data_IF_848828984137
#
_entry.id   IF_848828984137
#
_cell.length_a   1.000
_cell.length_b   1.000
_cell.length_c   1.000
_cell.angle_alpha   90.00
_cell.angle_beta   90.00
_cell.angle_gamma   90.00
#
_symmetry.space_group_name_H-M   'P 1'
#
loop_
_entity.id
_entity.type
_entity.pdbx_description
1 polymer ?
#
# COMPACT_ATOMS: atom_id res chain seq x y z
N UNK A 1 -3.28 1.39 -0.31
CA UNK A 1 -2.70 0.19 -0.45
C UNK A 1 -2.66 -1.03 0.41
N UNK A 2 -2.63 -2.30 0.62
CA UNK A 2 -2.51 -3.12 1.65
C UNK A 2 -2.12 -4.10 1.74
N UNK A 3 -1.44 -4.51 2.50
CA UNK A 3 0.15 -5.83 2.45
C UNK A 3 -0.46 -6.44 3.67
N UNK A 4 -0.85 -7.90 3.89
CA UNK A 4 -1.07 -8.48 4.49
C UNK A 4 0.36 -9.59 4.83
N UNK A 5 0.84 -9.78 5.98
CA UNK A 5 1.71 -10.59 6.10
C UNK A 5 2.34 -10.79 7.79
N UNK A 6 3.41 -10.92 8.25
CA UNK A 6 3.88 -11.05 9.50
C UNK A 6 5.19 -10.54 9.48
N UNK A 7 5.70 -9.91 10.74
CA UNK A 7 7.22 -9.83 11.18
C UNK A 7 7.39 -7.95 10.49
N UNK A 8 6.63 -7.51 10.37
CA UNK A 8 6.27 -5.55 10.24
C UNK A 8 6.73 -5.23 11.31
N UNK A 9 8.83 -4.70 11.47
CA UNK A 9 9.20 -4.23 13.04
C UNK A 9 9.18 -2.68 11.96
N UNK A 10 9.19 -1.97 13.38
CA UNK A 10 9.10 -0.59 13.56
C UNK A 10 9.75 0.44 12.65
N UNK A 11 11.20 -0.40 12.56
CA UNK A 11 11.89 0.25 11.47
C UNK A 11 11.82 -0.12 10.08
N UNK A 12 10.94 -0.93 9.77
CA UNK A 12 10.90 -0.84 8.43
C UNK A 12 9.40 -0.16 8.38
N UNK A 13 8.30 0.41 9.04
CA UNK A 13 7.75 1.11 9.29
C UNK A 13 8.23 2.39 8.83
N UNK A 14 9.38 3.00 9.83
CA UNK A 14 9.63 4.57 9.72
C UNK A 14 10.27 4.71 7.94
N UNK A 15 11.14 3.23 7.53
CA UNK A 15 11.94 3.25 6.36
C UNK A 15 10.78 3.73 5.42
N UNK A 16 9.24 2.73 5.27
CA UNK A 16 8.37 3.10 4.49
C UNK A 16 7.69 4.52 4.12
N UNK A 17 7.59 5.13 6.16
CA UNK A 17 7.24 6.47 6.06
C UNK A 17 8.11 7.42 5.68
N UNK A 18 9.54 7.26 5.34
CA UNK A 18 10.66 7.92 4.89
C UNK A 18 10.66 8.34 3.39
N UNK A 19 9.25 7.87 2.58
CA UNK A 19 9.44 7.60 1.43
C UNK A 19 8.70 9.14 0.87
N UNK A 20 8.38 9.86 -0.41
CA UNK A 20 7.92 10.88 -0.84
C UNK A 20 6.69 10.65 -0.95
N UNK A 21 6.49 9.15 -1.76
CA UNK A 21 5.44 8.79 -2.21
C UNK A 21 4.32 8.00 -1.30
N UNK A 22 5.11 7.95 0.10
CA UNK A 22 3.88 7.55 1.12
C UNK A 22 3.85 8.81 1.96
N UNK A 23 1.73 8.80 2.27
CA UNK A 23 1.28 9.92 3.13
C UNK A 23 1.40 9.14 4.56
N UNK A 24 0.68 8.01 4.69
CA UNK A 24 0.88 7.37 5.77
C UNK A 24 1.06 5.58 5.54
N UNK A 25 1.72 5.15 7.07
CA UNK A 25 1.57 3.78 7.02
C UNK A 25 0.99 3.15 9.14
N UNK A 26 -0.02 2.21 8.84
CA UNK A 26 -0.15 1.88 9.59
C UNK A 26 -0.45 0.09 10.19
N UNK A 27 0.07 -0.34 10.77
CA UNK A 27 0.18 -1.48 11.03
C UNK A 27 -0.84 -2.41 11.92
N UNK A 28 -1.77 -3.07 12.05
CA UNK A 28 -2.86 -3.75 12.89
C UNK A 28 -2.48 -5.34 12.35
N UNK A 29 -2.59 -6.06 13.53
CA UNK A 29 -2.94 -7.58 13.34
C UNK A 29 -2.52 -8.18 12.21
N UNK A 30 -1.36 -8.33 11.74
CA UNK A 30 -0.63 -8.56 10.34
C UNK A 30 -1.24 -8.06 9.67
N UNK A 31 -1.96 -7.18 9.23
CA UNK A 31 -1.89 -6.27 8.06
C UNK A 31 -1.40 -4.78 8.16
N UNK A 32 -0.88 -4.56 7.19
CA UNK A 32 0.08 -2.86 6.90
C UNK A 32 -0.93 -1.84 6.15
N UNK A 33 -1.45 -0.87 6.64
CA UNK A 33 -2.10 -0.10 5.33
C UNK A 33 -0.87 0.99 4.96
N UNK A 34 -0.64 1.32 3.80
CA UNK A 34 0.13 2.09 3.40
C UNK A 34 -0.89 2.93 1.99
N UNK A 35 -0.87 4.44 2.82
CA UNK A 35 -1.55 5.03 1.73
C UNK A 35 -0.63 6.01 1.23
N UNK A 36 -0.58 6.52 0.35
CA UNK A 36 0.18 6.45 -1.12
C UNK A 36 -0.62 7.81 -1.66
N UNK A 37 0.35 9.35 -1.91
CA UNK A 37 -0.09 9.96 -2.54
C UNK A 37 -0.71 10.11 -3.98
N UNK A 38 0.22 9.35 -4.56
CA UNK A 38 0.16 8.70 -5.97
C UNK A 38 -0.44 7.09 -5.90
N UNK A 39 -0.62 6.13 -7.56
CA UNK A 39 -0.93 5.18 -7.58
C UNK A 39 0.36 4.99 -7.87
N UNK A 40 1.15 3.89 -7.14
CA UNK A 40 2.65 3.51 -7.36
C UNK A 40 2.75 1.56 -7.19
N UNK A 41 3.51 1.51 -7.96
CA UNK A 41 3.76 -0.31 -8.27
C UNK A 41 3.86 -0.45 -6.92
N UNK A 42 3.55 -1.74 -5.88
CA UNK A 42 3.61 -2.43 -4.68
C UNK A 42 5.14 -2.60 -4.73
N UNK A 43 5.55 -3.25 -5.67
CA UNK A 43 7.06 -4.28 -5.78
C UNK A 43 8.03 -3.62 -5.24
N UNK A 44 8.05 -2.63 -4.84
CA UNK A 44 9.46 -1.72 -4.42
C UNK A 44 9.29 -1.56 -2.98
N UNK A 45 8.17 -1.80 -2.17
CA UNK A 45 7.52 -1.44 -1.14
C UNK A 45 7.48 -3.25 -0.53
N UNK A 46 7.15 -3.71 -1.24
CA UNK A 46 7.38 -5.40 -0.71
C UNK A 46 8.91 -5.98 -0.45
N UNK A 47 9.62 -5.42 -1.23
CA UNK A 47 10.71 -5.79 -1.43
C UNK A 47 11.80 -5.14 -0.60
N UNK A 48 10.97 -3.93 0.12
CA UNK A 48 11.68 -3.20 1.53
C UNK A 48 11.43 -4.07 2.68
N UNK A 49 10.18 -4.46 2.63
CA UNK A 49 9.31 -5.11 3.74
C UNK A 49 10.15 -6.53 3.93
N UNK A 50 10.27 -7.40 2.66
CA UNK A 50 11.23 -8.61 3.07
C UNK A 50 12.49 -8.08 3.10
N UNK A 51 13.14 -7.69 3.24
CA UNK A 51 14.75 -7.33 3.33
C UNK A 51 15.07 -6.80 4.71
N UNK A 52 13.80 -6.20 5.00
CA UNK A 52 13.95 -5.64 6.87
C UNK A 52 13.41 -7.39 7.69
N UNK A 53 12.72 -8.26 7.02
CA UNK A 53 12.63 -9.79 7.40
C UNK A 53 11.43 -9.91 7.77
N UNK A 54 10.41 -9.21 7.25
CA UNK A 54 9.08 -9.14 7.16
C UNK A 54 8.34 -10.53 6.38
N UNK A 55 7.82 -11.17 6.10
CA UNK A 55 6.82 -12.20 5.34
C UNK A 55 5.44 -11.44 4.96
N UNK A 56 5.89 -11.23 3.85
CA UNK A 56 4.38 -11.24 2.69
C UNK A 56 3.88 -12.34 2.25
N UNK A 57 2.31 -11.99 3.08
CA UNK A 57 1.43 -13.51 2.29
C UNK A 57 0.66 -12.97 1.11
N UNK A 58 0.21 -11.47 1.24
CA UNK A 58 -0.97 -10.65 0.44
C UNK A 58 -0.63 -9.44 -0.42
N UNK A 59 -0.84 -9.29 -0.77
CA UNK A 59 -0.73 -7.88 -1.47
C UNK A 59 -2.14 -7.06 -2.19
N UNK A 60 -2.79 -6.09 -1.77
CA UNK A 60 -4.15 -5.47 -2.43
C UNK A 60 -3.65 -4.21 -2.97
N UNK A 61 -3.26 -3.84 -4.03
CA UNK A 61 -3.76 -2.92 -4.64
C UNK A 61 -5.11 -2.18 -4.64
N UNK A 62 -5.36 -1.80 -3.53
CA UNK A 62 -6.47 -0.63 -3.95
C UNK A 62 -7.20 -0.19 -5.22
N UNK A 63 -8.27 -1.05 -5.82
CA UNK A 63 -8.53 -0.38 -6.96
C UNK A 63 -8.94 0.98 -6.90
N UNK A 64 -9.20 1.62 -7.74
CA UNK A 64 -9.49 3.18 -8.07
C UNK A 64 -10.51 3.68 -6.79
N UNK A 65 -10.10 4.92 -6.57
CA UNK A 65 -11.80 5.31 -5.64
C UNK A 65 -12.62 5.36 -5.93
N UNK A 66 -13.69 5.44 -5.36
CA UNK A 66 -15.22 5.36 -5.66
C UNK A 66 -15.60 6.44 -6.61
N UNK A 67 -14.44 8.12 -6.78
CA UNK A 67 -14.30 9.13 -7.71
C UNK A 67 -14.09 8.24 -8.95
N UNK A 68 -12.48 7.58 -9.06
CA UNK A 68 -11.63 6.95 -10.32
C UNK A 68 -13.42 6.31 -10.66
N UNK A 69 -14.01 5.14 -10.33
CA UNK A 69 -15.45 4.42 -10.63
C UNK A 69 -16.18 4.90 -10.94
N UNK A 70 -16.74 6.15 -10.11
CA UNK A 70 -17.86 6.95 -10.51
C UNK A 70 -17.50 8.21 -11.99
N UNK A 71 -16.08 8.11 -12.26
CA UNK A 71 -15.82 8.62 -13.72
C UNK A 71 -15.88 8.23 -14.63
N UNK A 72 -15.49 6.85 -14.29
CA UNK A 72 -15.41 5.53 -15.36
C UNK A 72 -16.72 5.13 -15.90
N UNK A 73 -17.97 5.13 -14.97
CA UNK A 73 -19.27 4.91 -15.11
C UNK A 73 -19.85 6.18 -15.77
N UNK A 74 -19.52 7.28 -15.59
CA UNK A 74 -19.82 8.72 -16.49
C UNK A 74 -19.82 8.83 -18.01
N UNK A 75 -18.20 8.41 -18.03
CA UNK A 75 -17.43 8.60 -19.59
C UNK A 75 -18.26 7.27 -20.43
N UNK A 76 -18.66 5.96 -19.83
CA UNK A 76 -19.27 5.42 -20.57
C UNK A 76 -20.89 5.60 -20.97
N UNK A 77 -21.50 6.51 -20.53
CA UNK A 77 -22.99 7.03 -20.53
C UNK A 77 -23.17 7.82 -22.20
N UNK A 78 -21.82 7.96 -22.59
CA UNK A 78 -21.64 9.14 -24.38
C UNK A 78 -22.18 8.42 -25.45
#
# INVERSE_FOLDING_TARGET
MEIVGRGFSEHALELLRARPEVASVESRNGRLTIDLHETTDPAPFVSLLVQEGAQVEEVHRGSASLEDVFLTLMEEEK
#
